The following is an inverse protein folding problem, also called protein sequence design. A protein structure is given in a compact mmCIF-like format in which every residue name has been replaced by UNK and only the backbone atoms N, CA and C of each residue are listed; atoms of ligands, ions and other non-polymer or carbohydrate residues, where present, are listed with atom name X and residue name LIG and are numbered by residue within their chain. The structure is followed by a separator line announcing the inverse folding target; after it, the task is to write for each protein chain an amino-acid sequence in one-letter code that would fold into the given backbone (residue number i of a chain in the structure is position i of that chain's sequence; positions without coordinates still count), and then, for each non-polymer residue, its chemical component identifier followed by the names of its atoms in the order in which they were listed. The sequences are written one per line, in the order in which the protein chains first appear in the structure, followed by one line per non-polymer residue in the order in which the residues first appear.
data_IF_820424717343
#
_entry.id   IF_820424717343
#
_cell.length_a   1.000
_cell.length_b   1.000
_cell.length_c   1.000
_cell.angle_alpha   90.00
_cell.angle_beta   90.00
_cell.angle_gamma   90.00
#
_symmetry.space_group_name_H-M   'P 1'
#
loop_
_entity.id
_entity.type
_entity.pdbx_description
1 polymer ?
#
# COMPACT_ATOMS: atom_id res chain seq x y z
N UNK A 1 -27.82 -67.30 42.03
CA UNK A 1 -28.47 -66.20 41.69
C UNK A 1 -27.06 -65.41 41.53
N UNK A 2 -26.79 -65.22 39.99
CA UNK A 2 -25.91 -64.37 39.68
C UNK A 2 -25.94 -62.60 39.99
N UNK A 3 -25.41 -61.83 40.06
CA UNK A 3 -24.86 -60.48 39.34
C UNK A 3 -23.14 -60.14 39.69
N UNK A 4 -23.04 -60.09 37.99
CA UNK A 4 -21.83 -59.01 38.26
C UNK A 4 -22.65 -57.65 37.45
N UNK A 5 -22.43 -57.01 38.29
CA UNK A 5 -22.17 -55.10 37.67
C UNK A 5 -21.35 -55.31 36.27
N UNK A 6 -21.98 -55.54 35.20
CA UNK A 6 -21.61 -54.68 33.95
C UNK A 6 -21.40 -53.07 33.83
N UNK A 7 -20.25 -52.51 34.25
CA UNK A 7 -20.32 -51.11 33.68
C UNK A 7 -19.61 -50.84 32.21
N UNK A 8 -20.22 -50.85 31.74
CA UNK A 8 -19.92 -50.45 30.30
C UNK A 8 -19.65 -49.31 30.06
N UNK A 9 -17.82 -48.66 30.23
CA UNK A 9 -17.60 -47.63 29.88
C UNK A 9 -18.02 -46.57 28.52
N UNK A 10 -18.17 -45.15 28.77
CA UNK A 10 -18.44 -44.22 27.75
C UNK A 10 -17.01 -44.54 26.73
N UNK A 11 -17.56 -44.58 25.61
CA UNK A 11 -16.02 -44.00 24.87
C UNK A 11 -16.59 -42.90 24.43
N UNK A 12 -15.91 -41.99 24.96
CA UNK A 12 -15.35 -40.42 24.44
C UNK A 12 -14.43 -40.49 23.06
N UNK A 13 -15.12 -40.70 22.29
CA UNK A 13 -14.83 -40.30 21.05
C UNK A 13 -14.10 -38.98 20.95
N UNK A 14 -12.82 -38.59 21.57
CA UNK A 14 -11.65 -37.74 21.53
C UNK A 14 -11.79 -37.33 20.17
N UNK A 15 -12.20 -36.38 19.04
CA UNK A 15 -11.93 -35.65 18.34
C UNK A 15 -10.62 -35.02 18.59
N UNK A 16 -9.97 -36.08 18.05
CA UNK A 16 -8.56 -35.43 17.67
C UNK A 16 -8.80 -34.17 16.45
N UNK A 17 -9.24 -33.17 16.72
CA UNK A 17 -8.85 -31.99 15.77
C UNK A 17 -7.40 -32.28 16.05
N UNK A 18 -7.01 -32.62 14.43
CA UNK A 18 -5.95 -32.73 13.23
C UNK A 18 -5.34 -31.28 14.05
N UNK A 19 -4.53 -31.17 14.60
CA UNK A 19 -3.65 -29.82 15.33
C UNK A 19 -2.75 -29.79 14.34
N UNK A 20 -3.59 -28.66 13.13
CA UNK A 20 -2.56 -27.80 12.12
C UNK A 20 -1.63 -27.15 12.42
N UNK A 21 -0.53 -27.95 12.93
CA UNK A 21 0.38 -27.33 12.81
C UNK A 21 0.46 -26.27 11.70
N UNK A 22 0.68 -25.28 11.42
CA UNK A 22 0.68 -24.22 10.37
C UNK A 22 2.24 -24.30 10.31
N UNK A 23 2.96 -25.12 10.31
CA UNK A 23 4.00 -25.33 9.35
C UNK A 23 4.03 -24.85 8.10
N UNK A 24 3.11 -24.93 7.21
CA UNK A 24 2.07 -24.41 6.05
C UNK A 24 1.89 -22.79 5.70
N UNK A 25 2.45 -22.20 4.68
CA UNK A 25 1.66 -21.51 4.31
C UNK A 25 1.97 -20.88 2.76
N UNK A 26 1.54 -19.61 2.37
CA UNK A 26 1.79 -18.99 0.66
C UNK A 26 0.49 -19.89 -0.03
N UNK A 27 0.55 -19.38 -1.46
CA UNK A 27 -0.64 -20.05 -2.43
C UNK A 27 -0.72 -21.51 -2.58
N UNK A 28 0.49 -22.47 -2.03
CA UNK A 28 0.41 -23.65 -1.92
C UNK A 28 -0.49 -24.11 -1.11
N UNK A 29 -0.45 -23.47 0.36
CA UNK A 29 -1.36 -23.43 1.63
C UNK A 29 -2.54 -23.14 1.37
N UNK A 30 -3.44 -22.60 0.47
CA UNK A 30 -4.27 -21.41 0.88
C UNK A 30 -4.17 -19.96 1.14
N UNK A 31 -3.27 -19.73 0.89
CA UNK A 31 -2.57 -17.98 1.06
C UNK A 31 -2.61 -18.14 2.75
N UNK A 32 -2.07 -18.93 3.53
CA UNK A 32 -2.18 -18.38 5.02
C UNK A 32 -0.82 -18.38 5.01
N UNK A 33 -0.60 -17.29 6.15
CA UNK A 33 0.53 -16.48 6.61
C UNK A 33 1.15 -17.22 7.79
N UNK A 34 2.89 -17.14 8.29
CA UNK A 34 2.92 -17.33 8.91
C UNK A 34 2.84 -17.32 10.75
N UNK A 35 2.65 -17.84 12.04
CA UNK A 35 2.34 -17.01 12.98
C UNK A 35 3.32 -16.53 13.03
N UNK A 36 3.29 -15.28 13.93
CA UNK A 36 4.23 -14.74 14.69
C UNK A 36 4.93 -13.89 13.86
N UNK A 37 6.67 -13.95 14.04
CA UNK A 37 7.61 -13.11 13.11
C UNK A 37 8.44 -14.44 12.06
N UNK A 38 7.82 -15.79 11.98
CA UNK A 38 8.15 -16.79 10.93
C UNK A 38 8.03 -16.07 9.65
N UNK A 39 9.04 -16.18 9.22
CA UNK A 39 9.21 -16.15 7.30
C UNK A 39 8.33 -17.27 6.52
N UNK A 40 7.87 -17.18 5.43
CA UNK A 40 7.39 -18.04 4.35
C UNK A 40 8.73 -18.40 3.53
N UNK A 41 9.10 -19.45 3.75
CA UNK A 41 9.82 -20.10 2.64
C UNK A 41 9.23 -19.71 1.16
N UNK A 42 10.18 -20.33 -0.07
CA UNK A 42 9.67 -20.53 -1.57
C UNK A 42 8.88 -21.89 -1.72
N UNK A 43 8.89 -22.25 -0.96
CA UNK A 43 8.09 -24.02 -0.73
C UNK A 43 6.95 -24.30 0.29
N UNK A 44 6.66 -22.93 0.50
CA UNK A 44 5.49 -22.79 1.56
C UNK A 44 5.67 -23.38 3.04
N UNK A 45 6.78 -23.16 3.71
CA UNK A 45 7.11 -23.64 4.90
C UNK A 45 7.70 -22.09 5.76
N UNK A 46 6.62 -22.82 7.49
CA UNK A 46 6.93 -21.62 8.04
C UNK A 46 8.66 -21.86 8.61
N UNK A 47 9.27 -20.89 9.01
CA UNK A 47 10.83 -20.82 9.46
C UNK A 47 11.12 -19.72 10.35
N UNK A 48 12.44 -19.61 11.12
CA UNK A 48 12.93 -18.53 11.35
C UNK A 48 14.10 -18.73 11.14
N UNK A 49 15.15 -19.66 10.74
CA UNK A 49 16.39 -19.62 9.93
C UNK A 49 16.52 -18.78 8.68
N UNK A 50 17.41 -18.60 8.01
CA UNK A 50 17.86 -17.45 6.96
C UNK A 50 17.56 -18.44 5.50
N UNK A 51 17.14 -19.82 5.52
CA UNK A 51 16.63 -20.86 4.49
C UNK A 51 15.40 -20.35 4.18
N UNK A 52 14.27 -20.16 5.05
CA UNK A 52 13.16 -19.84 5.02
C UNK A 52 13.15 -17.94 5.31
N UNK A 53 14.13 -17.29 5.72
CA UNK A 53 13.69 -16.03 6.00
C UNK A 53 14.61 -14.63 4.79
N UNK A 54 15.18 -15.61 4.21
CA UNK A 54 16.52 -15.37 2.87
C UNK A 54 15.87 -15.15 1.75
N UNK A 55 16.73 -15.56 0.17
CA UNK A 55 16.37 -15.55 -0.64
C UNK A 55 15.12 -16.54 -1.09
N UNK A 56 13.82 -15.99 -1.80
CA UNK A 56 13.03 -16.81 -1.77
C UNK A 56 11.88 -16.43 -0.62
N UNK A 57 12.10 -16.46 0.22
CA UNK A 57 11.02 -15.81 1.21
C UNK A 57 9.96 -15.21 0.85
N UNK A 58 8.36 -15.24 1.06
CA UNK A 58 7.03 -15.07 0.09
C UNK A 58 6.74 -13.73 1.16
N UNK A 59 7.12 -12.47 0.51
CA UNK A 59 6.18 -11.49 1.35
C UNK A 59 4.83 -11.28 2.31
N UNK A 60 4.10 -11.95 1.55
CA UNK A 60 2.75 -11.72 2.10
C UNK A 60 2.04 -12.60 2.56
N UNK A 61 3.07 -13.69 3.08
CA UNK A 61 2.83 -15.09 3.93
C UNK A 61 4.13 -15.02 4.83
N UNK A 62 4.74 -14.44 4.86
CA UNK A 62 5.67 -14.24 6.39
C UNK A 62 6.76 -12.72 6.42
N UNK A 63 7.16 -12.90 7.62
CA UNK A 63 8.13 -11.61 7.83
C UNK A 63 9.59 -12.00 7.43
N UNK A 64 9.83 -11.67 6.23
CA UNK A 64 11.25 -12.15 5.12
C UNK A 64 11.86 -11.18 5.57
N UNK A 65 13.32 -11.36 5.73
CA UNK A 65 14.71 -11.23 6.03
C UNK A 65 15.12 -9.90 4.92
N UNK A 66 14.71 -10.05 4.04
CA UNK A 66 15.15 -9.24 3.23
C UNK A 66 13.98 -8.91 2.40
N UNK A 67 13.85 -7.48 2.10
CA UNK A 67 13.04 -6.65 1.02
C UNK A 67 13.83 -6.25 0.02
N UNK A 68 15.37 -6.01 0.59
CA UNK A 68 15.64 -6.23 -0.92
C UNK A 68 16.21 -7.16 -2.29
N UNK A 69 15.73 -8.26 -2.33
CA UNK A 69 15.35 -8.94 -3.42
C UNK A 69 13.81 -9.59 -3.29
N UNK A 70 13.17 -8.39 -3.45
CA UNK A 70 11.89 -8.64 -3.77
C UNK A 70 12.20 -8.91 -5.22
N UNK A 71 11.16 -9.86 -6.02
CA UNK A 71 11.33 -10.23 -7.20
C UNK A 71 11.14 -8.57 -8.05
N UNK A 72 12.69 -7.78 -9.12
CA UNK A 72 12.51 -6.62 -9.65
C UNK A 72 10.59 -6.34 -9.42
N UNK A 73 10.64 -5.37 -8.85
CA UNK A 73 9.08 -4.97 -9.04
C UNK A 73 8.83 -4.93 -10.58
N UNK A 74 8.07 -5.31 -11.31
CA UNK A 74 7.70 -5.24 -12.64
C UNK A 74 8.19 -4.54 -13.05
N UNK A 75 9.59 -3.77 -13.80
CA UNK A 75 10.41 -2.87 -13.48
C UNK A 75 9.58 -1.65 -14.31
N UNK A 76 9.17 -0.89 -13.78
CA UNK A 76 8.75 0.70 -14.01
C UNK A 76 10.03 0.88 -15.13
N UNK A 77 9.09 1.16 -16.39
CA UNK A 77 9.87 0.82 -17.25
C UNK A 77 10.76 2.46 -17.22
N UNK A 78 12.02 2.07 -17.41
CA UNK A 78 13.22 3.14 -17.17
C UNK A 78 13.26 4.11 -18.31
N UNK A 79 12.51 5.15 -18.14
CA UNK A 79 12.35 5.88 -18.80
C UNK A 79 13.66 6.25 -19.29
N UNK A 80 14.30 6.63 -20.94
CA UNK A 80 15.49 6.97 -21.23
C UNK A 80 15.39 8.54 -22.07
N UNK A 81 14.20 8.98 -21.88
CA UNK A 81 13.64 9.99 -22.86
C UNK A 81 13.82 11.15 -22.19
N UNK A 82 14.92 12.24 -22.97
CA UNK A 82 15.32 13.56 -22.44
C UNK A 82 14.00 14.72 -22.85
N UNK A 83 13.05 14.23 -23.96
CA UNK A 83 12.60 15.30 -24.53
C UNK A 83 10.74 15.21 -24.97
N UNK A 84 10.95 13.93 -25.02
CA UNK A 84 9.13 13.61 -25.38
C UNK A 84 8.91 12.67 -24.17
N UNK A 85 7.50 12.46 -24.00
CA UNK A 85 6.99 11.81 -22.51
C UNK A 85 5.36 11.61 -22.31
N UNK A 86 5.08 10.81 -22.13
CA UNK A 86 3.23 10.28 -21.88
C UNK A 86 2.53 10.27 -22.64
N UNK A 87 1.47 9.76 -22.47
CA UNK A 87 0.36 8.87 -23.48
C UNK A 87 0.52 9.52 -24.61
N UNK A 88 0.78 10.70 -25.23
CA UNK A 88 0.27 11.09 -26.59
C UNK A 88 1.58 11.34 -26.92
N UNK A 89 3.12 10.94 -26.63
CA UNK A 89 4.36 10.59 -27.29
C UNK A 89 4.47 8.51 -27.09
N UNK A 90 3.71 8.16 -27.48
CA UNK A 90 3.80 6.44 -27.75
C UNK A 90 3.92 5.87 -26.22
N UNK A 91 3.98 6.53 -25.01
CA UNK A 91 3.78 6.04 -23.64
C UNK A 91 5.83 6.27 -22.70
N UNK A 92 6.03 7.63 -23.69
CA UNK A 92 7.92 7.60 -23.66
C UNK A 92 7.83 8.00 -22.21
N UNK A 93 8.68 7.43 -21.35
CA UNK A 93 9.09 7.71 -19.79
C UNK A 93 10.43 8.83 -20.03
N UNK A 94 10.25 9.73 -18.88
CA UNK A 94 11.12 10.40 -19.16
C UNK A 94 12.84 9.77 -18.37
N UNK A 95 13.70 10.50 -18.68
CA UNK A 95 14.67 9.97 -17.90
C UNK A 95 15.29 10.35 -16.48
N UNK A 96 16.29 9.44 -15.55
CA UNK A 96 15.97 9.54 -14.31
C UNK A 96 16.15 10.85 -13.82
N UNK A 97 15.44 11.48 -12.54
CA UNK A 97 15.06 13.03 -12.27
C UNK A 97 14.82 13.56 -13.19
N UNK A 98 14.08 13.21 -14.29
CA UNK A 98 13.08 14.52 -15.02
C UNK A 98 11.66 13.93 -15.23
N UNK A 99 11.45 14.64 -15.06
CA UNK A 99 9.91 15.45 -15.23
C UNK A 99 8.92 15.31 -16.18
N UNK A 100 7.87 14.97 -16.58
CA UNK A 100 7.26 14.72 -17.34
C UNK A 100 5.95 15.21 -16.95
N UNK A 101 6.10 16.94 -18.57
CA UNK A 101 4.81 18.10 -18.03
C UNK A 101 3.97 17.28 -18.64
N UNK A 102 2.47 18.69 -18.45
CA UNK A 102 1.59 18.31 -18.82
C UNK A 102 1.03 18.75 -20.54
N UNK A 103 2.29 18.91 -21.03
CA UNK A 103 2.32 18.76 -22.24
C UNK A 103 3.22 17.70 -22.92
N UNK A 104 3.35 16.53 -22.24
CA UNK A 104 4.52 15.36 -22.59
C UNK A 104 6.14 15.82 -23.44
N UNK A 105 6.58 16.63 -22.52
CA UNK A 105 7.93 16.75 -22.09
C UNK A 105 8.53 16.66 -21.40
N UNK A 106 9.82 16.13 -21.35
CA UNK A 106 10.29 16.13 -19.87
C UNK A 106 11.68 17.16 -19.73
N UNK A 107 11.19 17.48 -18.41
CA UNK A 107 12.59 18.69 -17.81
C UNK A 107 12.61 18.76 -16.48
N UNK A 108 13.51 19.23 -16.36
CA UNK A 108 13.92 19.23 -14.77
C UNK A 108 13.44 20.43 -13.55
N UNK A 109 12.76 21.56 -14.43
CA UNK A 109 12.35 23.06 -13.81
C UNK A 109 11.07 22.86 -13.60
N UNK A 110 10.76 23.49 -12.59
CA UNK A 110 9.02 23.64 -12.03
C UNK A 110 8.19 23.65 -12.97
N UNK A 111 8.51 24.11 -13.73
CA UNK A 111 7.23 23.76 -15.25
C UNK A 111 7.16 22.70 -15.75
N UNK A 112 8.13 21.87 -15.66
CA UNK A 112 7.83 20.62 -15.74
C UNK A 112 7.51 19.60 -15.01
N UNK A 113 7.91 20.13 -13.59
CA UNK A 113 7.85 19.12 -11.87
C UNK A 113 6.34 19.20 -11.29
N UNK A 114 6.03 20.57 -11.72
CA UNK A 114 4.82 21.23 -10.97
C UNK A 114 3.56 20.95 -11.29
N UNK A 115 3.01 21.69 -11.36
CA UNK A 115 1.44 21.74 -11.59
C UNK A 115 1.33 21.09 -12.99
N UNK A 116 0.71 20.07 -13.09
CA UNK A 116 0.25 19.20 -14.41
C UNK A 116 1.30 18.00 -14.45
N UNK A 117 2.46 17.94 -14.02
CA UNK A 117 3.32 16.87 -14.33
C UNK A 117 2.70 14.96 -14.12
N UNK A 118 3.03 14.82 -15.07
CA UNK A 118 2.62 13.06 -15.54
C UNK A 118 3.26 12.01 -14.43
N UNK A 119 3.02 11.48 -13.38
CA UNK A 119 4.24 10.82 -12.37
C UNK A 119 4.06 9.72 -13.08
N UNK A 120 3.04 8.99 -13.75
CA UNK A 120 3.48 7.60 -14.47
C UNK A 120 4.49 7.82 -15.74
N UNK A 121 4.53 8.84 -16.31
CA UNK A 121 6.05 9.22 -17.22
C UNK A 121 7.20 10.24 -16.62
N UNK A 122 6.97 9.86 -15.09
CA UNK A 122 8.43 11.11 -14.94
C UNK A 122 8.04 11.62 -13.54
N UNK A 123 9.10 11.67 -12.62
CA UNK A 123 9.55 12.17 -11.10
C UNK A 123 9.17 13.64 -10.95
N UNK A 124 7.93 13.66 -10.96
CA UNK A 124 7.17 14.60 -10.28
C UNK A 124 7.52 15.54 -8.90
N UNK A 125 8.04 15.62 -8.80
CA UNK A 125 8.10 17.17 -7.67
C UNK A 125 7.07 17.98 -6.57
N UNK A 126 6.16 17.09 -6.42
CA UNK A 126 5.14 17.81 -5.85
C UNK A 126 5.82 18.66 -4.30
N UNK A 127 5.86 19.88 -4.85
CA UNK A 127 6.02 20.86 -3.65
C UNK A 127 8.15 20.63 -2.47
N UNK A 128 8.88 21.08 -3.28
CA UNK A 128 9.93 22.01 -2.63
C UNK A 128 10.65 22.44 -3.95
N UNK A 129 10.83 23.53 -3.34
CA UNK A 129 11.25 24.32 -4.52
C UNK A 129 12.72 24.55 -4.43
N UNK A 130 13.45 24.40 -5.23
CA UNK A 130 14.95 24.68 -5.10
C UNK A 130 15.34 26.17 -4.56
N UNK A 131 16.48 26.79 -3.79
CA UNK A 131 16.93 27.45 -3.07
C UNK A 131 16.52 29.07 -3.84
N UNK A 132 15.96 29.71 -3.89
CA UNK A 132 16.22 31.55 -4.76
C UNK A 132 15.93 32.06 -3.59
N UNK A 133 17.26 33.01 -2.95
CA UNK A 133 17.00 33.79 -2.24
C UNK A 133 16.20 35.07 -2.98
N UNK A 134 15.58 35.69 -2.22
CA UNK A 134 15.07 37.41 -2.39
C UNK A 134 13.66 37.70 -2.28
N UNK A 135 13.34 38.35 -0.55
CA UNK A 135 12.24 39.29 -0.29
C UNK A 135 10.95 39.16 -1.17
N UNK A 136 9.99 38.68 -0.23
CA UNK A 136 9.62 40.01 0.88
C UNK A 136 8.41 40.73 0.45
N UNK A 137 7.13 40.74 0.63
CA UNK A 137 6.27 40.71 2.16
C UNK A 137 5.06 40.37 1.49
N UNK A 138 3.80 39.74 2.08
CA UNK A 138 3.46 39.89 3.38
C UNK A 138 2.41 39.04 4.29
N UNK A 139 3.13 38.62 5.04
CA UNK A 139 2.29 38.72 6.42
C UNK A 139 0.38 38.41 6.03
N UNK A 140 0.00 37.62 6.86
CA UNK A 140 -0.28 37.27 8.31
C UNK A 140 -0.67 36.11 8.31
N UNK A 141 -0.06 34.95 9.11
CA UNK A 141 -0.67 34.05 10.28
C UNK A 141 -1.72 33.34 10.18
N UNK A 142 -1.83 31.56 10.18
CA UNK A 142 -2.44 31.21 11.21
C UNK A 142 -1.51 29.83 11.58
N UNK A 143 -0.75 30.20 12.56
CA UNK A 143 -0.55 29.05 13.31
C UNK A 143 -0.97 27.97 13.11
N UNK A 144 0.19 26.93 14.05
CA UNK A 144 0.30 25.78 14.34
C UNK A 144 0.20 24.23 13.88
N UNK A 145 1.49 24.05 14.00
CA UNK A 145 1.89 22.53 14.82
C UNK A 145 1.61 21.34 13.32
N UNK A 146 3.13 20.97 13.48
CA UNK A 146 3.90 19.46 12.48
C UNK A 146 2.88 18.90 13.36
N UNK A 147 2.13 17.69 13.00
CA UNK A 147 2.42 16.67 12.91
C UNK A 147 2.16 15.11 12.27
N UNK A 148 3.41 14.34 11.75
CA UNK A 148 3.02 13.03 11.28
C UNK A 148 2.56 12.90 10.02
N UNK A 149 3.50 12.65 9.26
CA UNK A 149 3.35 11.41 8.15
C UNK A 149 3.05 10.19 8.86
N UNK A 150 1.59 10.31 7.97
CA UNK A 150 1.08 8.75 8.37
C UNK A 150 1.38 7.70 7.48
N UNK A 151 1.81 6.55 7.41
CA UNK A 151 1.76 5.18 6.71
C UNK A 151 0.60 5.63 5.80
N UNK A 152 1.14 5.43 4.52
CA UNK A 152 0.31 5.66 3.19
C UNK A 152 -0.61 4.22 3.34
N UNK A 153 -1.81 4.57 3.53
CA UNK A 153 -3.17 4.07 3.87
C UNK A 153 -3.75 3.33 2.73
N UNK A 154 -4.02 2.05 3.31
CA UNK A 154 -3.97 0.83 1.93
C UNK A 154 -5.47 1.57 1.42
N UNK A 155 -5.38 1.50 -0.26
CA UNK A 155 -6.48 2.14 -0.77
C UNK A 155 -7.86 0.80 -0.53
N UNK A 156 -8.96 1.96 -0.31
CA UNK A 156 -10.07 1.01 -0.30
C UNK A 156 -10.68 0.38 -1.57
N UNK A 157 -11.24 -0.86 -1.09
CA UNK A 157 -11.65 -2.14 -1.95
C UNK A 157 -13.05 -2.40 -2.03
N UNK A 158 -13.62 -1.60 -0.64
CA UNK A 158 -15.34 -1.70 -0.96
C UNK A 158 -15.75 -0.61 -0.71
N UNK A 159 -15.49 0.33 -0.67
CA UNK A 159 -15.81 1.55 -0.86
C UNK A 159 -15.93 2.07 0.95
N UNK A 160 -15.42 1.64 1.98
CA UNK A 160 -15.33 1.92 3.10
C UNK A 160 -13.69 2.85 3.18
N UNK A 161 -13.89 3.87 3.78
CA UNK A 161 -12.61 4.91 4.05
C UNK A 161 -12.51 5.04 5.48
N UNK A 162 -11.34 6.01 5.99
CA UNK A 162 -11.06 6.27 7.36
C UNK A 162 -10.76 5.47 8.09
N UNK A 163 -10.24 6.04 9.51
CA UNK A 163 -9.27 5.51 10.67
C UNK A 163 -10.11 4.33 10.80
N UNK A 164 -11.09 4.34 11.27
CA UNK A 164 -12.18 3.06 11.72
C UNK A 164 -12.17 2.08 10.84
N UNK A 165 -11.82 1.91 9.70
CA UNK A 165 -11.96 1.10 8.67
C UNK A 165 -10.88 0.51 8.33
N UNK A 166 -9.66 0.40 9.33
CA UNK A 166 -8.09 0.55 9.39
C UNK A 166 -7.25 1.51 8.57
N UNK A 167 -7.86 2.47 8.65
CA UNK A 167 -7.10 3.84 7.94
C UNK A 167 -7.20 3.63 6.29
N UNK A 168 -8.12 2.63 5.82
CA UNK A 168 -8.40 2.62 4.17
C UNK A 168 -8.74 4.47 3.43
N UNK A 169 -7.63 4.21 2.78
CA UNK A 169 -8.22 5.70 1.88
C UNK A 169 -8.56 5.88 0.67
N UNK A 170 -9.33 6.12 -0.20
CA UNK A 170 -10.18 6.61 -1.23
C UNK A 170 -9.46 6.78 -2.50
N UNK A 171 -8.03 7.62 -1.99
CA UNK A 171 -6.89 7.60 -3.07
C UNK A 171 -6.79 6.70 -3.74
N UNK A 172 -7.41 6.37 -5.25
CA UNK A 172 -7.25 5.61 -6.66
C UNK A 172 -7.94 4.40 -6.40
N UNK A 173 -9.23 4.59 -5.59
CA UNK A 173 -10.43 3.54 -5.92
C UNK A 173 -10.97 3.42 -6.52
N UNK A 174 -11.75 2.51 -6.83
CA UNK A 174 -13.02 2.90 -8.12
C UNK A 174 -14.11 3.40 -7.95
N UNK A 175 -14.65 3.43 -6.16
CA UNK A 175 -15.63 4.49 -5.83
C UNK A 175 -15.64 5.46 -6.00
N UNK A 176 -14.32 6.08 -6.40
CA UNK A 176 -14.00 7.51 -6.07
C UNK A 176 -12.71 7.98 -4.95
N UNK A 177 -12.21 9.38 -5.27
CA UNK A 177 -10.98 9.59 -4.40
C UNK A 177 -11.45 10.08 -2.70
N UNK A 178 -12.73 10.68 -2.78
CA UNK A 178 -12.94 11.43 -1.53
C UNK A 178 -13.70 10.39 -0.42
N UNK A 179 -13.01 10.47 0.57
CA UNK A 179 -13.69 9.80 1.22
C UNK A 179 -14.38 11.06 2.46
N UNK A 180 -16.10 10.26 2.72
CA UNK A 180 -17.08 11.42 3.27
C UNK A 180 -16.72 11.16 4.66
N UNK A 181 -17.53 12.17 5.59
CA UNK A 181 -17.81 12.23 6.88
C UNK A 181 -18.24 10.80 7.23
N UNK A 182 -18.76 9.84 6.44
CA UNK A 182 -19.76 8.98 6.83
C UNK A 182 -18.97 7.54 6.31
N UNK A 183 -17.77 7.97 6.33
CA UNK A 183 -16.93 7.08 6.02
C UNK A 183 -16.61 6.38 4.84
N UNK A 184 -17.38 6.57 3.14
CA UNK A 184 -17.77 5.80 2.44
C UNK A 184 -16.80 6.61 1.82
N UNK A 185 -16.55 6.51 0.32
CA UNK A 185 -15.56 6.36 -0.83
C UNK A 185 -16.40 7.50 -2.29
N UNK A 186 -16.23 8.72 -2.41
CA UNK A 186 -17.20 9.23 -3.76
C UNK A 186 -16.07 10.06 -4.38
N UNK A 187 -16.89 10.26 -5.66
CA UNK A 187 -16.53 11.46 -6.62
C UNK A 187 -17.58 12.65 -6.43
N UNK A 188 -18.44 12.67 -6.06
CA UNK A 188 -19.34 13.65 -5.72
C UNK A 188 -19.22 14.90 -4.73
N UNK A 189 -19.09 16.02 -5.50
CA UNK A 189 -19.33 17.16 -4.83
C UNK A 189 -19.56 16.84 -2.49
N UNK A 190 -20.81 16.14 -2.51
CA UNK A 190 -21.00 15.93 -1.05
C UNK A 190 -20.14 14.75 -0.91
N UNK A 191 -19.26 14.51 -1.44
CA UNK A 191 -18.31 13.25 -0.78
C UNK A 191 -16.82 13.88 -0.76
N UNK A 192 -16.81 14.97 -1.53
CA UNK A 192 -15.51 15.78 -2.00
C UNK A 192 -15.04 17.38 -1.10
N UNK A 193 -16.24 18.09 -0.90
CA UNK A 193 -16.66 18.95 -0.54
C UNK A 193 -15.96 18.88 1.07
N UNK A 194 -14.28 19.81 1.61
CA UNK A 194 -14.26 19.79 2.97
C UNK A 194 -15.01 20.43 3.89
N UNK A 195 -16.54 21.18 3.22
CA UNK A 195 -17.84 21.84 4.02
C UNK A 195 -18.92 20.56 4.15
N UNK A 196 -18.21 19.22 3.38
CA UNK A 196 -19.54 18.30 3.76
C UNK A 196 -18.85 17.20 4.93
N UNK A 197 -17.55 17.78 5.09
CA UNK A 197 -17.02 16.89 6.16
C UNK A 197 -15.65 15.62 5.22
N UNK A 198 -15.31 15.70 4.21
CA UNK A 198 -14.72 14.85 3.38
C UNK A 198 -13.11 14.90 4.30
N UNK A 199 -13.17 13.61 4.69
CA UNK A 199 -11.76 13.13 5.61
C UNK A 199 -10.14 13.19 4.99
N UNK A 200 -9.34 14.66 4.87
CA UNK A 200 -8.50 14.60 4.45
C UNK A 200 -7.75 13.67 4.23
N UNK A 201 -7.42 13.15 5.58
CA UNK A 201 -6.26 12.04 5.54
C UNK A 201 -6.64 10.33 4.80
N UNK A 202 -7.82 10.41 4.17
CA UNK A 202 -8.21 9.45 3.29
C UNK A 202 -8.75 9.32 2.46
N UNK A 203 -8.96 10.64 1.72
CA UNK A 203 -9.36 11.06 0.41
C UNK A 203 -9.38 12.60 0.39
N UNK A 204 -9.57 13.00 -1.28
CA UNK A 204 -9.76 14.17 -1.56
C UNK A 204 -9.76 14.15 -2.86
#
# INVERSE_FOLDING_TARGET
MRTPFLITALAVFSTAVAQFDPQQCGPLAGNQRCPGTKCCSQYGWCGNADTYCGSGCQPGFGNCKDTTLSPPPATAPVGTSTHKCGPNNNGRICASGYCCSQYGYCGKTDAYCSTGCQSSFGSCTGGSSPPVAGQSSTLLSSTRSATASAPSAPVSNNGRCGSSFGGQTCQGSSYGNCCSSYNYCGKTDTHCKSSSGCQSGFGT
#
